data_IF_953391653382
#
_entry.id   IF_953391653382
#
_cell.length_a   1.000
_cell.length_b   1.000
_cell.length_c   1.000
_cell.angle_alpha   90.00
_cell.angle_beta   90.00
_cell.angle_gamma   90.00
#
_symmetry.space_group_name_H-M   'P 1'
#
loop_
_entity.id
_entity.type
_entity.pdbx_description
1 polymer ?
#
# COMPACT_ATOMS: atom_id res chain seq x y z
N UNK A 1 -3.68 -12.51 -16.90
CA UNK A 1 -2.97 -10.30 -16.78
C UNK A 1 -2.28 -10.77 -17.94
N UNK A 2 -1.83 -9.59 -19.01
CA UNK A 2 -1.18 -9.68 -19.84
C UNK A 2 -0.27 -8.45 -19.19
N UNK A 3 1.35 -8.42 -19.14
CA UNK A 3 2.45 -7.24 -18.81
C UNK A 3 2.07 -6.40 -20.08
N UNK A 4 1.95 -5.16 -19.90
CA UNK A 4 2.06 -4.21 -20.77
C UNK A 4 3.53 -3.38 -20.65
N UNK A 5 4.37 -4.47 -21.06
CA UNK A 5 5.66 -3.81 -21.36
C UNK A 5 6.61 -3.41 -22.10
N UNK A 6 4.98 -2.79 -23.39
CA UNK A 6 5.40 -1.67 -24.33
C UNK A 6 6.17 -0.87 -24.49
N UNK A 7 6.36 0.30 -23.30
CA UNK A 7 6.65 1.43 -23.31
C UNK A 7 7.97 1.70 -22.51
N UNK A 8 8.92 1.95 -22.76
CA UNK A 8 9.90 2.80 -21.87
C UNK A 8 10.16 2.90 -20.37
N UNK A 9 9.98 2.42 -19.24
CA UNK A 9 9.25 2.64 -17.81
C UNK A 9 9.77 4.50 -17.48
N UNK A 10 8.83 4.59 -17.09
CA UNK A 10 9.05 6.34 -16.61
C UNK A 10 8.50 6.38 -14.91
N UNK A 11 9.35 7.11 -14.53
CA UNK A 11 9.64 7.54 -12.90
C UNK A 11 8.25 7.30 -12.14
N UNK A 12 6.87 8.19 -13.36
CA UNK A 12 5.73 7.93 -12.15
C UNK A 12 5.21 7.04 -12.48
N UNK A 13 5.32 5.97 -13.27
CA UNK A 13 4.82 4.56 -13.49
C UNK A 13 4.97 3.71 -11.79
N UNK A 14 6.03 4.05 -11.59
CA UNK A 14 6.71 3.26 -10.22
C UNK A 14 6.49 4.31 -8.72
N UNK A 15 6.53 5.84 -8.96
CA UNK A 15 6.13 6.42 -8.01
C UNK A 15 4.99 5.96 -6.77
N UNK A 16 3.95 5.72 -7.09
CA UNK A 16 3.05 4.93 -6.57
C UNK A 16 3.36 4.11 -5.41
N UNK A 17 3.98 2.83 -5.92
CA UNK A 17 4.27 1.57 -5.65
C UNK A 17 5.43 1.91 -4.74
N UNK A 18 6.30 3.04 -5.16
CA UNK A 18 7.44 2.83 -4.11
C UNK A 18 7.04 3.90 -2.89
N UNK A 19 6.41 4.81 -3.11
CA UNK A 19 5.58 5.48 -1.80
C UNK A 19 4.53 4.18 -0.51
N UNK A 20 4.26 3.50 -1.70
CA UNK A 20 3.33 2.47 -1.02
C UNK A 20 4.77 1.69 0.30
N UNK A 21 5.48 1.54 -0.71
CA UNK A 21 6.49 0.54 0.02
C UNK A 21 7.92 1.16 0.93
N UNK A 22 7.61 2.21 0.99
CA UNK A 22 8.55 3.53 1.79
C UNK A 22 7.59 2.90 3.41
N UNK A 23 6.66 3.53 3.06
CA UNK A 23 4.98 3.55 4.36
C UNK A 23 5.08 2.29 4.62
N UNK A 24 4.81 0.95 3.78
CA UNK A 24 4.93 -0.40 4.34
C UNK A 24 6.14 -1.28 5.05
N UNK A 25 7.96 -0.22 4.62
CA UNK A 25 8.41 -0.93 5.79
C UNK A 25 8.81 0.18 6.76
N UNK A 26 8.80 1.53 7.05
CA UNK A 26 8.49 2.42 8.20
C UNK A 26 7.44 1.89 9.09
N UNK A 27 6.53 1.92 8.41
CA UNK A 27 4.94 1.66 9.47
C UNK A 27 5.04 0.27 9.96
N UNK A 28 5.10 -0.77 9.27
CA UNK A 28 5.10 -2.43 9.62
C UNK A 28 6.24 -3.07 9.92
N UNK A 29 7.17 -2.70 9.54
CA UNK A 29 8.79 -3.77 9.49
C UNK A 29 9.48 -2.43 10.62
N UNK A 30 10.13 -1.75 10.54
CA UNK A 30 11.35 -1.04 11.44
C UNK A 30 10.70 -0.73 12.89
N UNK A 31 8.81 -0.91 13.03
CA UNK A 31 8.82 -0.52 14.30
C UNK A 31 8.57 -2.45 15.28
N UNK A 32 8.93 -3.35 14.55
CA UNK A 32 8.69 -4.86 14.83
C UNK A 32 9.63 -5.44 14.69
N UNK A 33 10.10 -6.45 15.33
CA UNK A 33 10.77 -7.56 15.37
C UNK A 33 9.93 -8.99 14.91
N UNK A 34 9.75 -9.88 14.24
CA UNK A 34 9.12 -10.84 14.39
C UNK A 34 10.37 -12.04 14.41
N UNK A 35 9.95 -13.33 14.79
CA UNK A 35 10.13 -14.32 15.21
C UNK A 35 9.79 -15.52 14.34
N UNK A 36 8.65 -15.44 13.83
CA UNK A 36 8.23 -16.42 13.00
C UNK A 36 7.42 -16.09 11.77
N UNK A 37 7.77 -16.27 10.46
CA UNK A 37 7.20 -16.42 9.19
C UNK A 37 5.53 -16.12 9.89
N UNK A 38 4.86 -16.50 10.40
CA UNK A 38 3.48 -16.52 10.94
C UNK A 38 3.03 -15.24 11.20
N UNK A 39 3.87 -14.41 12.44
CA UNK A 39 3.77 -13.29 12.62
C UNK A 39 3.94 -12.75 11.22
N UNK A 40 5.22 -12.18 10.46
CA UNK A 40 4.92 -11.12 9.35
C UNK A 40 3.84 -11.68 8.29
N UNK A 41 3.30 -12.89 8.11
CA UNK A 41 2.30 -13.29 6.87
C UNK A 41 0.60 -12.12 7.98
N UNK A 42 1.16 -12.50 9.17
CA UNK A 42 -0.48 -11.71 9.81
C UNK A 42 -0.33 -10.12 9.79
N UNK A 43 1.42 -9.70 10.42
CA UNK A 43 1.37 -8.18 9.86
C UNK A 43 1.13 -7.34 8.87
N UNK A 44 1.64 -8.42 7.42
CA UNK A 44 1.40 -8.20 6.07
C UNK A 44 -0.18 -7.81 6.02
N UNK A 45 -0.91 -8.89 6.38
CA UNK A 45 -2.27 -9.15 6.17
C UNK A 45 -3.09 -7.73 6.89
N UNK A 46 -2.74 -7.58 7.98
CA UNK A 46 -3.33 -6.77 8.74
C UNK A 46 -3.04 -4.77 8.35
N UNK A 47 -1.60 -5.19 7.79
CA UNK A 47 -1.33 -3.80 7.47
C UNK A 47 -1.85 -3.78 6.30
N UNK A 48 -2.05 -4.87 5.08
CA UNK A 48 -3.23 -4.39 3.61
C UNK A 48 -4.59 -3.87 3.92
N UNK A 49 -5.22 -4.04 5.04
CA UNK A 49 -6.62 -4.03 5.23
C UNK A 49 -6.43 -2.73 5.93
N UNK A 50 -5.48 -2.20 6.94
CA UNK A 50 -5.23 -0.93 7.59
C UNK A 50 -5.29 0.18 6.46
N UNK A 51 -3.73 0.00 5.14
CA UNK A 51 -3.91 0.80 4.41
C UNK A 51 -5.08 1.08 3.31
N UNK A 52 -6.02 -0.25 2.82
CA UNK A 52 -6.68 0.07 2.19
C UNK A 52 -8.37 0.73 2.60
N UNK A 53 -8.43 0.37 3.80
CA UNK A 53 -9.49 0.29 4.34
C UNK A 53 -9.78 1.99 5.71
N UNK A 54 -8.99 1.92 6.14
CA UNK A 54 -8.52 3.16 7.42
C UNK A 54 -7.53 3.87 7.67
N UNK A 55 -6.54 3.87 6.20
CA UNK A 55 -5.92 4.94 6.32
C UNK A 55 -6.27 6.26 5.63
N UNK A 56 -6.17 7.55 6.51
CA UNK A 56 -6.70 8.78 5.76
C UNK A 56 -5.71 9.75 5.13
N UNK A 57 -6.13 9.71 3.76
CA UNK A 57 -4.84 10.69 2.73
C UNK A 57 -5.66 11.88 2.45
N UNK A 58 -5.10 12.85 2.95
CA UNK A 58 -5.56 14.33 2.58
C UNK A 58 -5.79 14.35 1.70
N UNK A 59 -5.34 13.76 0.60
CA UNK A 59 -5.58 14.03 -1.06
C UNK A 59 -6.61 13.33 -1.44
N UNK A 60 -6.95 12.55 -0.84
CA UNK A 60 -8.67 11.95 -1.10
C UNK A 60 -9.64 12.34 -0.18
N UNK A 61 -9.55 13.70 0.27
CA UNK A 61 -10.60 14.34 1.06
C UNK A 61 -11.04 13.50 2.76
N UNK A 62 -9.27 13.00 3.02
CA UNK A 62 -9.67 12.21 4.54
C UNK A 62 -10.57 10.97 4.19
N UNK A 63 -10.51 10.72 2.73
CA UNK A 63 -11.12 9.14 2.96
C UNK A 63 -10.37 8.08 2.51
N UNK A 64 -10.33 6.83 3.38
CA UNK A 64 -9.49 5.95 2.65
C UNK A 64 -9.45 5.59 1.23
N UNK A 65 -8.49 4.87 0.40
CA UNK A 65 -8.40 4.36 -0.75
C UNK A 65 -9.58 3.43 -1.51
N UNK A 66 -9.90 2.41 -0.47
CA UNK A 66 -11.41 1.78 -0.63
C UNK A 66 -12.46 2.81 -0.63
N UNK A 67 -12.94 3.78 0.04
CA UNK A 67 -14.11 4.48 0.35
C UNK A 67 -13.98 5.45 -0.23
N UNK A 68 -12.73 5.55 -1.49
CA UNK A 68 -12.64 7.19 -2.30
C UNK A 68 -12.81 5.90 -3.70
N UNK A 69 -12.60 4.80 -4.20
CA UNK A 69 -12.88 4.73 -5.27
C UNK A 69 -14.42 3.86 -4.72
N UNK A 70 -15.09 3.70 -4.11
CA UNK A 70 -16.69 3.28 -3.98
C UNK A 70 -17.69 4.78 -4.35
N UNK A 71 -17.18 5.89 -3.92
CA UNK A 71 -17.60 7.44 -4.18
C UNK A 71 -17.50 7.79 -5.01
N UNK A 72 -16.18 7.56 -5.79
CA UNK A 72 -15.79 8.21 -7.58
C UNK A 72 -16.92 6.73 -8.22
N UNK A 73 -17.10 5.75 -8.39
CA UNK A 73 -17.76 4.82 -9.03
C UNK A 73 -19.36 5.56 -9.42
#
# INVERSE_FOLDING_TARGET
MKASMSRRGNCWDNACMENFFIHFKTECFHLHSFRKAKEVKLAVRKYMYFYNHQRFQKKLNNLSPYKNRTQVA
#
